data_IF_067293559489
#
_entry.id   IF_067293559489
#
_cell.length_a   1.000
_cell.length_b   1.000
_cell.length_c   1.000
_cell.angle_alpha   90.00
_cell.angle_beta   90.00
_cell.angle_gamma   90.00
#
_symmetry.space_group_name_H-M   'P 1'
#
loop_
_entity.id
_entity.type
_entity.pdbx_description
1 polymer ?
#
# COMPACT_ATOMS: atom_id res chain seq x y z
N UNK A 1 -42.84 32.61 58.48
CA UNK A 1 -42.25 31.64 58.97
C UNK A 1 -42.85 30.17 58.55
N UNK A 2 -41.92 29.43 58.87
CA UNK A 2 -41.79 27.94 58.31
C UNK A 2 -40.97 27.78 56.85
N UNK A 3 -39.63 27.09 57.23
CA UNK A 3 -38.97 26.94 56.10
C UNK A 3 -39.85 25.20 55.56
N UNK A 4 -39.36 24.67 54.40
CA UNK A 4 -38.88 23.56 53.68
C UNK A 4 -37.88 23.75 53.38
N UNK A 5 -36.97 22.95 53.40
CA UNK A 5 -35.17 22.66 53.19
C UNK A 5 -35.52 21.25 51.97
N UNK A 6 -35.11 21.43 50.44
CA UNK A 6 -34.56 20.48 49.93
C UNK A 6 -33.30 20.60 49.32
N UNK A 7 -32.17 19.77 49.93
CA UNK A 7 -30.98 19.63 49.75
C UNK A 7 -31.11 18.54 49.00
N UNK A 8 -29.84 18.20 47.68
CA UNK A 8 -29.73 17.61 47.70
C UNK A 8 -28.88 17.79 46.63
N UNK A 9 -26.97 17.80 47.19
CA UNK A 9 -26.00 16.56 46.86
C UNK A 9 -25.98 15.78 45.63
N UNK A 10 -25.48 16.67 44.36
CA UNK A 10 -24.64 15.62 44.01
C UNK A 10 -22.89 15.62 44.39
N UNK A 11 -22.35 14.86 45.39
CA UNK A 11 -20.52 13.68 45.20
C UNK A 11 -20.74 13.19 44.46
N UNK A 12 -19.61 13.15 43.89
CA UNK A 12 -18.73 12.18 43.09
C UNK A 12 -19.07 10.81 42.30
N UNK A 13 -18.67 11.26 41.05
CA UNK A 13 -17.98 10.12 40.33
C UNK A 13 -16.71 10.48 39.75
N UNK A 14 -15.73 9.89 41.11
CA UNK A 14 -14.37 10.16 40.75
C UNK A 14 -13.78 8.66 40.56
N UNK A 15 -14.31 7.76 39.66
CA UNK A 15 -13.98 6.63 39.47
C UNK A 15 -13.85 5.96 38.35
N UNK A 16 -13.50 6.62 37.29
CA UNK A 16 -13.12 6.37 35.40
C UNK A 16 -12.13 6.57 35.00
N UNK A 17 -10.76 6.35 35.87
CA UNK A 17 -9.75 5.55 35.06
C UNK A 17 -9.15 4.16 35.27
N UNK A 18 -9.88 3.70 36.26
CA UNK A 18 -9.14 2.53 36.48
C UNK A 18 -9.63 1.13 35.71
N UNK A 19 -10.97 1.13 35.08
CA UNK A 19 -11.54 -0.18 34.75
C UNK A 19 -10.43 0.09 32.94
N UNK A 20 -9.90 0.92 32.32
CA UNK A 20 -9.31 1.28 30.71
C UNK A 20 -8.02 0.91 31.26
N UNK A 21 -7.13 0.56 32.51
CA UNK A 21 -5.89 0.01 32.32
C UNK A 21 -5.52 -1.62 32.60
N UNK A 22 -6.88 -2.34 33.42
CA UNK A 22 -6.78 -3.47 33.01
C UNK A 22 -7.18 -4.28 31.54
N UNK A 23 -8.19 -3.30 30.90
CA UNK A 23 -8.32 -4.02 29.01
C UNK A 23 -6.98 -4.41 28.58
N UNK A 24 -5.46 -3.08 28.54
CA UNK A 24 -4.74 -3.18 28.22
C UNK A 24 -3.91 -4.31 28.98
N UNK A 25 -3.88 -4.62 30.17
CA UNK A 25 -3.16 -5.65 30.02
C UNK A 25 -3.18 -7.11 29.91
N UNK A 26 -4.60 -7.26 29.81
CA UNK A 26 -4.93 -8.97 29.38
C UNK A 26 -4.97 -8.87 28.09
N UNK A 27 -4.42 -7.90 27.24
CA UNK A 27 -4.25 -8.06 25.96
C UNK A 27 -2.56 -8.41 25.81
N UNK A 28 -2.12 -7.49 26.41
CA UNK A 28 -0.64 -7.82 27.03
C UNK A 28 -0.07 -9.43 27.53
N UNK A 29 -1.27 -9.90 28.38
CA UNK A 29 -0.73 -11.23 28.79
C UNK A 29 -1.70 -12.70 28.02
N UNK A 30 -2.30 -12.21 26.88
CA UNK A 30 -3.00 -12.91 26.30
C UNK A 30 -1.97 -13.49 25.05
N UNK A 31 -1.27 -12.35 24.74
CA UNK A 31 -0.09 -12.27 23.54
C UNK A 31 0.94 -13.54 24.07
N UNK A 32 1.47 -13.30 25.58
CA UNK A 32 2.26 -13.65 26.80
C UNK A 32 2.06 -15.26 26.66
N UNK A 33 0.65 -15.58 26.74
CA UNK A 33 0.29 -17.10 26.95
C UNK A 33 0.29 -17.91 26.06
N UNK A 34 0.53 -17.42 24.81
CA UNK A 34 0.81 -18.15 23.44
C UNK A 34 2.18 -18.53 22.95
N UNK A 35 2.98 -17.61 23.74
CA UNK A 35 4.78 -17.57 23.35
C UNK A 35 4.91 -19.05 24.48
N UNK A 36 4.25 -19.70 25.39
CA UNK A 36 4.52 -20.57 26.45
C UNK A 36 4.27 -22.23 25.54
N UNK A 37 5.22 -22.36 25.22
CA UNK A 37 5.37 -23.82 24.72
C UNK A 37 4.90 -24.35 22.91
N UNK A 38 5.20 -23.16 22.45
CA UNK A 38 5.98 -23.31 20.92
C UNK A 38 7.54 -23.88 21.13
N UNK A 39 7.48 -24.60 20.44
CA UNK A 39 9.38 -25.73 20.15
C UNK A 39 10.36 -24.08 19.55
N UNK A 40 11.08 -23.44 20.42
CA UNK A 40 11.86 -21.93 19.81
C UNK A 40 12.41 -22.37 18.51
N UNK A 41 12.98 -24.09 18.40
CA UNK A 41 13.69 -24.31 17.39
C UNK A 41 12.54 -23.91 16.02
N UNK A 42 11.18 -24.67 16.29
CA UNK A 42 10.57 -24.18 15.42
C UNK A 42 10.24 -23.05 14.87
N UNK A 43 9.86 -22.12 16.07
CA UNK A 43 9.69 -20.52 15.20
C UNK A 43 11.04 -20.19 14.48
N UNK A 44 12.06 -20.70 14.99
CA UNK A 44 13.25 -19.82 14.01
C UNK A 44 13.31 -20.41 12.78
N UNK A 45 12.80 -22.08 13.02
CA UNK A 45 12.63 -22.62 11.15
C UNK A 45 11.97 -21.45 10.53
N UNK A 46 10.68 -21.39 11.14
CA UNK A 46 9.07 -20.76 10.56
C UNK A 46 10.09 -19.32 10.14
N UNK A 47 10.92 -18.34 11.08
CA UNK A 47 11.49 -17.30 10.49
C UNK A 47 12.30 -17.37 9.39
N UNK A 48 13.20 -18.37 9.04
CA UNK A 48 13.55 -18.40 8.00
C UNK A 48 12.91 -18.88 6.58
N UNK A 49 11.96 -19.39 7.04
CA UNK A 49 11.06 -19.75 5.58
C UNK A 49 10.44 -18.47 5.20
N UNK A 50 9.79 -17.64 6.15
CA UNK A 50 9.16 -16.69 5.77
C UNK A 50 10.28 -15.66 5.41
N UNK A 51 11.21 -15.14 5.66
CA UNK A 51 12.25 -14.45 5.02
C UNK A 51 12.47 -14.72 3.60
N UNK A 52 12.89 -16.29 3.37
CA UNK A 52 13.47 -16.85 2.22
C UNK A 52 12.52 -16.27 1.20
N UNK A 53 10.96 -16.59 1.21
CA UNK A 53 9.91 -16.12 0.68
C UNK A 53 9.96 -14.66 0.54
N UNK A 54 9.76 -14.10 1.07
CA UNK A 54 9.26 -12.55 1.29
C UNK A 54 9.61 -11.43 -0.10
N UNK A 55 10.71 -11.68 -0.04
CA UNK A 55 10.92 -10.56 -1.71
C UNK A 55 9.96 -11.05 -2.58
N UNK A 56 9.74 -12.84 -2.89
CA UNK A 56 8.88 -13.27 -4.02
C UNK A 56 7.08 -12.55 -3.85
N UNK A 57 6.86 -12.82 -2.21
CA UNK A 57 5.31 -12.48 -1.82
C UNK A 57 5.75 -11.18 -2.08
N UNK A 58 6.43 -10.03 -1.62
CA UNK A 58 6.60 -8.82 -1.54
C UNK A 58 6.58 -8.09 -3.19
N UNK A 59 7.19 -8.95 -4.36
CA UNK A 59 7.43 -8.68 -5.61
C UNK A 59 5.70 -9.29 -6.28
N UNK A 60 4.98 -10.35 -5.56
CA UNK A 60 3.76 -10.38 -5.56
C UNK A 60 2.79 -9.69 -5.72
N UNK A 61 2.91 -8.75 -5.05
CA UNK A 61 1.90 -7.92 -3.94
C UNK A 61 1.85 -6.68 -4.93
N UNK A 62 3.39 -6.62 -5.07
CA UNK A 62 3.41 -5.07 -6.10
C UNK A 62 2.89 -5.44 -7.69
N UNK A 63 2.77 -6.71 -7.93
CA UNK A 63 2.70 -6.74 -9.23
C UNK A 63 0.99 -7.12 -9.29
N UNK A 64 0.46 -7.72 -8.03
CA UNK A 64 -1.02 -7.70 -8.14
C UNK A 64 -1.97 -6.09 -8.15
N UNK A 65 -0.85 -4.95 -7.18
CA UNK A 65 -1.34 -3.71 -6.86
C UNK A 65 -1.06 -3.38 -8.61
N UNK A 66 0.10 -3.45 -9.13
CA UNK A 66 -0.14 -2.63 -10.91
C UNK A 66 -1.30 -3.03 -11.63
N UNK A 67 -1.41 -4.20 -11.27
CA UNK A 67 -2.43 -4.36 -12.32
C UNK A 67 -4.13 -4.70 -11.78
N UNK A 68 -3.88 -3.64 -10.85
CA UNK A 68 -5.51 -3.42 -9.85
C UNK A 68 -6.61 -4.42 -9.40
N UNK A 69 -5.79 -5.55 -9.60
CA UNK A 69 -6.03 -6.83 -8.38
C UNK A 69 -6.57 -6.48 -7.34
N UNK A 70 -5.91 -5.62 -6.87
CA UNK A 70 -6.51 -5.10 -5.38
C UNK A 70 -6.45 -3.71 -5.41
N UNK A 71 -7.40 -3.48 -4.28
CA UNK A 71 -7.73 -2.47 -3.87
C UNK A 71 -7.18 -1.61 -2.70
N UNK A 72 -6.54 -2.23 -1.99
CA UNK A 72 -5.76 -1.85 -0.87
C UNK A 72 -4.66 -2.33 -0.81
N UNK A 73 -3.94 -1.41 -0.01
CA UNK A 73 -2.20 -2.01 -0.11
C UNK A 73 -2.11 -2.38 0.90
N UNK A 74 -2.91 -2.50 1.98
CA UNK A 74 -2.34 -3.43 2.91
C UNK A 74 -1.69 -5.01 3.15
N UNK A 75 -1.79 -5.29 2.26
CA UNK A 75 -1.07 -6.56 1.92
C UNK A 75 0.52 -6.60 1.60
N UNK A 76 0.27 -5.22 0.70
CA UNK A 76 2.15 -5.25 0.83
C UNK A 76 2.32 -4.71 2.02
N UNK A 77 2.24 -3.87 2.65
CA UNK A 77 2.45 -3.41 4.13
C UNK A 77 2.82 -4.61 4.90
N UNK A 78 1.87 -5.35 4.74
CA UNK A 78 2.02 -6.68 5.92
C UNK A 78 3.20 -7.54 5.65
N UNK A 79 3.34 -7.76 4.43
CA UNK A 79 4.68 -8.21 3.92
C UNK A 79 5.81 -7.98 4.20
N UNK A 80 6.17 -6.28 4.46
CA UNK A 80 7.41 -6.19 4.37
C UNK A 80 7.18 -6.03 6.19
N UNK A 81 6.26 -5.36 6.55
CA UNK A 81 6.58 -5.64 8.17
C UNK A 81 6.84 -7.30 8.67
N UNK A 82 6.44 -8.24 7.83
CA UNK A 82 6.38 -9.54 8.46
C UNK A 82 7.96 -9.96 7.86
N UNK A 83 8.60 -9.42 7.04
CA UNK A 83 9.75 -9.61 6.50
C UNK A 83 10.62 -8.84 7.31
N UNK A 84 10.69 -8.07 7.86
CA UNK A 84 11.25 -6.93 9.23
C UNK A 84 11.23 -7.80 10.72
N UNK A 85 9.83 -7.86 10.78
CA UNK A 85 9.90 -8.83 12.39
C UNK A 85 10.97 -10.13 12.26
N UNK A 86 10.47 -11.18 11.32
CA UNK A 86 11.09 -12.22 11.41
C UNK A 86 12.51 -12.02 10.86
N UNK A 87 13.10 -11.00 9.94
CA UNK A 87 14.83 -10.59 10.06
C UNK A 87 15.60 -10.19 11.86
N UNK A 88 14.78 -9.55 11.91
CA UNK A 88 15.11 -9.32 13.75
C UNK A 88 15.00 -10.50 14.49
N UNK A 89 13.76 -11.41 14.84
CA UNK A 89 14.30 -12.86 15.13
C UNK A 89 15.05 -13.28 14.64
N UNK A 90 15.59 -13.33 13.39
CA UNK A 90 16.34 -14.12 13.46
C UNK A 90 18.28 -13.76 13.89
N UNK A 91 18.41 -12.71 14.37
CA UNK A 91 19.37 -11.76 14.93
C UNK A 91 19.27 -12.37 17.09
N UNK A 92 18.53 -13.70 16.80
CA UNK A 92 18.30 -13.89 17.85
C UNK A 92 18.70 -15.33 18.15
N UNK A 93 19.71 -15.95 17.24
CA UNK A 93 19.56 -17.38 17.30
C UNK A 93 19.73 -18.55 19.04
N UNK A 94 19.12 -19.33 18.33
CA UNK A 94 19.11 -20.17 19.70
C UNK A 94 20.11 -20.90 20.40
N UNK A 95 20.69 -20.86 21.75
CA UNK A 95 21.95 -21.45 22.65
C UNK A 95 21.71 -22.82 22.45
N UNK A 96 21.39 -23.39 21.93
CA UNK A 96 21.83 -24.99 21.66
C UNK A 96 22.74 -25.16 20.23
N UNK A 97 23.25 -23.67 19.44
CA UNK A 97 23.67 -23.96 18.58
C UNK A 97 24.98 -23.73 18.50
N UNK A 98 26.39 -23.88 18.18
CA UNK A 98 27.78 -23.56 18.39
C UNK A 98 27.41 -22.04 18.02
N UNK A 99 28.78 -21.55 18.80
CA UNK A 99 29.20 -19.90 18.94
C UNK A 99 29.51 -19.66 17.68
N UNK A 100 30.18 -20.25 16.77
CA UNK A 100 30.77 -19.91 15.14
C UNK A 100 29.45 -20.16 14.23
N UNK A 101 28.64 -21.27 14.31
CA UNK A 101 27.23 -21.24 13.46
C UNK A 101 26.28 -19.53 14.26
N UNK A 102 26.63 -19.52 15.23
CA UNK A 102 25.60 -18.17 15.68
C UNK A 102 25.74 -16.89 15.11
N UNK A 103 27.57 -16.65 15.11
CA UNK A 103 27.84 -15.50 14.92
C UNK A 103 27.69 -15.70 12.78
N UNK A 104 27.97 -16.57 12.63
CA UNK A 104 27.22 -16.41 10.81
C UNK A 104 26.10 -16.20 10.82
N UNK A 105 25.01 -16.68 11.50
CA UNK A 105 23.57 -16.26 11.27
C UNK A 105 23.59 -15.45 11.55
N UNK A 106 24.12 -14.84 12.82
CA UNK A 106 23.52 -12.68 13.36
C UNK A 106 24.04 -11.88 12.04
N UNK A 107 25.35 -12.66 11.45
CA UNK A 107 26.26 -11.62 10.08
C UNK A 107 25.24 -11.77 8.61
N UNK A 108 24.12 -13.19 8.87
CA UNK A 108 23.32 -13.16 8.04
C UNK A 108 22.09 -12.09 7.95
N UNK A 109 21.81 -12.00 9.22
CA UNK A 109 20.57 -11.52 9.72
C UNK A 109 20.46 -10.25 10.01
N UNK A 110 22.16 -9.55 9.57
CA UNK A 110 22.29 -8.21 10.11
C UNK A 110 22.54 -7.93 8.40
N UNK A 111 23.05 -8.38 7.05
CA UNK A 111 22.78 -8.50 5.99
C UNK A 111 20.92 -7.87 5.32
N UNK A 112 20.38 -9.29 5.89
CA UNK A 112 18.63 -9.17 5.27
C UNK A 112 17.92 -8.24 5.94
N UNK A 113 18.11 -7.52 7.18
CA UNK A 113 17.36 -6.49 7.84
C UNK A 113 17.98 -5.50 7.28
N UNK A 114 19.31 -4.91 6.33
CA UNK A 114 19.49 -4.20 6.06
C UNK A 114 18.92 -4.18 4.46
N UNK A 115 18.78 -5.57 3.86
CA UNK A 115 18.17 -5.19 2.88
C UNK A 115 16.68 -5.01 2.92
N UNK A 116 15.89 -5.68 3.56
CA UNK A 116 14.76 -5.48 4.22
C UNK A 116 14.09 -3.76 4.68
N UNK A 117 14.99 -2.93 5.01
CA UNK A 117 14.91 -1.57 5.62
C UNK A 117 15.09 -0.86 3.83
N UNK A 118 15.95 -1.13 3.45
CA UNK A 118 15.87 -0.81 1.97
C UNK A 118 15.17 -1.17 1.47
N UNK A 119 14.28 -1.83 1.73
CA UNK A 119 13.10 -1.99 0.69
C UNK A 119 11.73 -0.85 1.06
N UNK A 120 11.73 -0.46 2.21
CA UNK A 120 11.07 0.86 3.08
C UNK A 120 10.59 1.36 1.46
N UNK A 121 11.63 1.83 1.45
CA UNK A 121 11.85 3.18 0.22
C UNK A 121 11.20 2.70 -1.21
N UNK A 122 11.73 1.87 -1.66
CA UNK A 122 11.04 1.03 -2.81
C UNK A 122 9.80 0.65 -2.81
N UNK A 123 9.14 0.46 -1.40
CA UNK A 123 7.95 0.37 -1.39
C UNK A 123 6.99 1.38 -1.53
N UNK A 124 7.50 2.74 -0.99
CA UNK A 124 7.12 3.94 -0.56
C UNK A 124 6.96 4.58 -1.63
N UNK A 125 8.23 4.63 -2.85
CA UNK A 125 7.80 4.93 -3.67
C UNK A 125 6.72 4.07 -5.02
N UNK A 126 6.85 2.97 -5.02
CA UNK A 126 5.65 2.49 -5.35
C UNK A 126 4.67 2.77 -5.40
N UNK A 127 4.11 3.06 -3.73
CA UNK A 127 3.05 3.12 -3.53
C UNK A 127 2.28 4.03 -3.95
N UNK A 128 3.51 5.66 -3.95
CA UNK A 128 3.06 6.77 -4.25
C UNK A 128 2.88 6.61 -5.80
N UNK A 129 3.69 5.98 -7.05
CA UNK A 129 3.33 6.15 -8.16
C UNK A 129 1.91 5.63 -8.00
N UNK A 130 1.69 4.20 -7.89
CA UNK A 130 0.50 3.65 -8.22
C UNK A 130 -0.90 4.59 -7.34
N UNK A 131 -0.80 5.51 -6.15
CA UNK A 131 -1.31 6.34 -5.93
C UNK A 131 -1.60 7.40 -6.82
N UNK A 132 -0.88 8.54 -7.58
CA UNK A 132 -0.78 9.12 -8.61
C UNK A 132 -1.36 8.66 -10.16
N UNK A 133 -0.83 7.53 -10.12
CA UNK A 133 -1.69 6.80 -11.03
C UNK A 133 -3.28 7.10 -11.22
N UNK A 134 -3.63 6.36 -10.28
CA UNK A 134 -5.55 6.59 -9.65
C UNK A 134 -5.99 7.25 -9.74
N UNK A 135 -5.34 8.50 -9.17
CA UNK A 135 -5.47 9.70 -8.87
C UNK A 135 -5.88 10.44 -10.31
N UNK A 136 -4.62 10.12 -11.11
CA UNK A 136 -4.67 10.37 -12.63
C UNK A 136 -5.86 10.06 -13.51
N UNK A 137 -6.13 9.01 -13.20
CA UNK A 137 -7.34 8.04 -14.14
C UNK A 137 -8.51 8.33 -13.69
N UNK A 138 -8.55 8.66 -12.33
CA UNK A 138 -10.20 9.28 -11.79
C UNK A 138 -10.42 10.35 -11.92
N UNK A 139 -9.21 11.88 -11.92
CA UNK A 139 -9.39 12.70 -12.89
C UNK A 139 -10.18 13.09 -13.71
N UNK A 140 -9.27 11.98 -14.51
CA UNK A 140 -9.89 11.69 -16.03
C UNK A 140 -11.30 11.72 -16.13
N UNK A 141 -11.49 10.37 -15.23
CA UNK A 141 -13.17 10.29 -15.85
C UNK A 141 -14.02 11.53 -15.02
N UNK A 142 -13.49 12.00 -14.14
CA UNK A 142 -14.07 13.16 -13.15
C UNK A 142 -14.34 14.24 -14.07
N UNK A 143 -13.36 14.58 -15.49
CA UNK A 143 -13.29 15.74 -16.25
C UNK A 143 -14.13 14.96 -17.12
N UNK A 144 -14.35 13.92 -17.74
CA UNK A 144 -15.06 13.81 -18.84
C UNK A 144 -16.84 13.96 -18.07
N UNK A 145 -16.94 13.35 -17.05
CA UNK A 145 -18.64 13.61 -16.53
C UNK A 145 -18.87 14.74 -16.35
N UNK A 146 -17.93 15.88 -16.17
CA UNK A 146 -18.28 17.25 -15.67
C UNK A 146 -18.33 17.97 -16.87
N UNK A 147 -17.76 17.93 -17.93
CA UNK A 147 -17.88 18.41 -19.18
C UNK A 147 -18.82 19.56 -19.29
N UNK A 148 -18.34 20.88 -19.59
CA UNK A 148 -19.02 21.86 -20.23
C UNK A 148 -19.94 21.70 -21.87
N UNK A 149 -21.06 21.24 -21.47
CA UNK A 149 -21.62 20.71 -22.65
C UNK A 149 -22.41 21.93 -23.89
N UNK A 150 -21.76 22.84 -24.32
CA UNK A 150 -23.15 23.99 -25.24
C UNK A 150 -22.79 23.92 -26.59
N UNK A 151 -21.64 22.94 -27.38
CA UNK A 151 -21.42 23.31 -28.39
C UNK A 151 -20.40 21.84 -29.11
N UNK A 152 -20.57 20.82 -28.82
CA UNK A 152 -19.46 19.67 -29.13
C UNK A 152 -20.72 19.08 -30.36
N UNK A 153 -19.95 18.22 -31.47
CA UNK A 153 -20.73 17.20 -32.33
C UNK A 153 -20.61 16.13 -31.72
N UNK A 154 -21.59 15.33 -32.39
CA UNK A 154 -22.21 13.82 -31.91
C UNK A 154 -20.69 13.13 -31.96
N UNK A 155 -19.67 13.39 -32.80
CA UNK A 155 -18.09 12.47 -32.95
C UNK A 155 -17.20 13.32 -32.30
N UNK A 156 -17.21 14.59 -31.92
CA UNK A 156 -16.43 15.02 -30.66
C UNK A 156 -16.86 14.10 -29.36
N UNK A 157 -18.06 14.32 -29.20
CA UNK A 157 -18.92 13.39 -27.92
C UNK A 157 -18.22 11.69 -27.52
N UNK A 158 -18.62 11.14 -29.33
CA UNK A 158 -18.01 9.87 -29.40
C UNK A 158 -16.96 10.18 -29.02
N UNK A 159 -15.58 10.43 -29.20
CA UNK A 159 -14.22 10.69 -28.93
C UNK A 159 -14.17 10.90 -27.43
N UNK A 160 -14.64 11.81 -27.04
CA UNK A 160 -15.04 11.81 -25.60
C UNK A 160 -14.96 10.43 -24.73
N UNK A 161 -16.36 9.51 -25.75
CA UNK A 161 -17.08 8.33 -24.78
C UNK A 161 -15.95 7.42 -24.86
N UNK A 162 -15.04 7.08 -26.08
CA UNK A 162 -14.02 6.38 -26.23
C UNK A 162 -12.89 6.74 -25.24
N UNK A 163 -12.59 7.86 -24.91
CA UNK A 163 -11.74 8.23 -24.17
C UNK A 163 -12.03 7.78 -22.81
N UNK A 164 -13.13 7.76 -21.96
CA UNK A 164 -13.81 7.61 -20.90
C UNK A 164 -13.85 5.95 -20.66
N UNK A 165 -14.51 5.05 -21.90
CA UNK A 165 -13.76 3.89 -22.09
C UNK A 165 -12.80 3.69 -21.56
N UNK A 166 -11.64 3.81 -22.41
CA UNK A 166 -10.41 3.38 -22.50
C UNK A 166 -9.94 3.55 -20.91
N UNK A 167 -10.19 4.88 -20.71
CA UNK A 167 -9.90 5.07 -18.95
C UNK A 167 -10.39 4.03 -17.86
N UNK A 168 -11.40 4.02 -17.98
CA UNK A 168 -12.02 2.62 -17.25
C UNK A 168 -11.57 1.40 -17.50
N UNK A 169 -11.48 0.91 -18.92
CA UNK A 169 -11.16 -0.02 -18.80
C UNK A 169 -9.32 -0.23 -18.32
N UNK A 170 -8.31 0.61 -18.65
CA UNK A 170 -6.67 0.89 -17.75
C UNK A 170 -7.39 0.39 -16.50
N UNK A 171 -8.12 1.43 -15.78
CA UNK A 171 -8.39 1.32 -14.00
C UNK A 171 -8.68 0.07 -13.85
N UNK A 172 -9.02 -0.85 -14.44
CA UNK A 172 -9.85 -2.63 -13.99
C UNK A 172 -8.96 -3.20 -14.45
N UNK A 173 -7.71 -3.02 -15.83
CA UNK A 173 -6.82 -3.56 -16.34
C UNK A 173 -5.80 -3.24 -16.73
N UNK A 174 -5.08 -2.98 -15.72
CA UNK A 174 -3.70 -2.02 -16.09
C UNK A 174 -2.17 -3.02 -17.21
N UNK A 175 -2.58 -2.61 -17.80
CA UNK A 175 -1.86 -3.94 -18.92
C UNK A 175 -1.21 -2.55 -20.04
N UNK A 176 -0.14 -3.27 -20.57
CA UNK A 176 0.92 -2.62 -21.84
C UNK A 176 -0.47 -1.96 -22.90
N UNK A 177 -1.29 -3.14 -23.32
CA UNK A 177 -2.44 -3.24 -24.21
C UNK A 177 -3.01 -1.86 -23.86
N UNK A 178 -4.04 -1.88 -22.50
CA UNK A 178 -4.76 -1.18 -22.24
C UNK A 178 -4.63 0.18 -22.20
N UNK A 179 -3.12 0.29 -21.81
CA UNK A 179 -2.41 1.34 -21.55
C UNK A 179 -2.25 1.92 -23.19
N UNK A 180 -1.48 1.63 -23.94
CA UNK A 180 -1.87 2.22 -25.14
C UNK A 180 -3.17 2.46 -25.86
N UNK A 181 -4.12 1.88 -25.59
CA UNK A 181 -5.54 2.23 -25.86
C UNK A 181 -5.83 3.26 -25.66
N UNK A 182 -5.08 3.66 -24.02
CA UNK A 182 -5.70 4.93 -23.49
C UNK A 182 -4.90 6.03 -23.56
N UNK A 183 -4.11 5.77 -24.18
CA UNK A 183 -3.04 6.70 -24.83
C UNK A 183 -3.02 7.28 -26.14
N UNK A 184 -3.75 6.29 -27.09
CA UNK A 184 -4.42 6.92 -28.38
C UNK A 184 -5.80 7.50 -28.17
N UNK A 185 -6.24 7.37 -27.24
CA UNK A 185 -7.81 7.51 -26.84
C UNK A 185 -7.23 9.35 -26.60
N UNK A 186 -6.23 9.64 -25.70
CA UNK A 186 -6.13 10.82 -25.27
C UNK A 186 -5.40 11.62 -26.48
N UNK A 187 -4.87 11.35 -27.50
CA UNK A 187 -4.51 12.00 -28.71
C UNK A 187 -5.70 12.06 -29.80
N UNK A 188 -6.49 11.46 -29.99
CA UNK A 188 -7.83 12.13 -30.87
C UNK A 188 -8.50 13.37 -29.71
N UNK A 189 -8.80 12.93 -28.35
CA UNK A 189 -9.26 13.90 -27.76
C UNK A 189 -8.56 15.33 -28.12
N UNK A 190 -6.81 15.17 -27.80
CA UNK A 190 -5.74 16.17 -28.14
C UNK A 190 -6.30 17.14 -29.17
N UNK A 191 -6.90 16.76 -30.37
CA UNK A 191 -7.36 17.31 -31.71
C UNK A 191 -8.81 17.98 -31.71
N UNK A 192 -9.14 17.70 -30.55
CA UNK A 192 -11.03 18.54 -30.52
C UNK A 192 -10.91 20.08 -30.29
N UNK A 193 -11.56 20.41 -30.62
CA UNK A 193 -11.99 21.92 -30.21
C UNK A 193 -13.11 22.11 -29.36
N UNK A 194 -12.43 22.03 -27.95
CA UNK A 194 -12.78 22.35 -26.53
C UNK A 194 -12.36 22.94 -25.78
N UNK A 195 -12.57 23.20 -24.51
CA UNK A 195 -11.90 24.25 -23.67
C UNK A 195 -10.09 24.14 -23.27
N UNK A 196 -9.75 25.14 -23.76
CA UNK A 196 -8.60 25.65 -23.40
C UNK A 196 -7.92 24.73 -22.31
N UNK A 197 -9.15 25.22 -21.02
CA UNK A 197 -8.47 24.87 -19.45
C UNK A 197 -8.80 23.04 -19.34
N UNK A 198 -9.61 22.86 -19.91
CA UNK A 198 -10.01 21.51 -19.81
C UNK A 198 -8.91 20.55 -20.81
N UNK A 199 -8.32 21.04 -21.96
CA UNK A 199 -7.24 20.66 -22.58
C UNK A 199 -6.07 20.24 -22.03
N UNK A 200 -5.55 21.43 -21.36
CA UNK A 200 -4.23 21.34 -20.17
C UNK A 200 -4.81 20.87 -19.03
N UNK A 201 -6.08 20.35 -18.58
CA UNK A 201 -6.05 19.40 -17.47
C UNK A 201 -5.88 17.92 -18.11
N UNK A 202 -6.66 17.74 -19.26
CA UNK A 202 -6.35 16.70 -19.63
C UNK A 202 -4.91 16.11 -20.20
N UNK A 203 -4.06 17.51 -20.49
CA UNK A 203 -3.03 16.74 -20.83
C UNK A 203 -1.56 16.84 -19.89
N UNK A 204 -2.40 17.00 -18.17
CA UNK A 204 -1.53 17.27 -17.22
C UNK A 204 -1.83 15.57 -16.50
N UNK A 205 -2.74 15.22 -17.11
CA UNK A 205 -3.51 13.64 -16.44
C UNK A 205 -2.59 12.92 -17.07
N UNK A 206 -3.04 12.87 -18.74
CA UNK A 206 -2.16 11.90 -19.33
C UNK A 206 -0.47 11.34 -19.24
N UNK A 207 0.24 13.17 -18.62
CA UNK A 207 1.55 12.90 -18.74
C UNK A 207 1.64 12.46 -17.25
N UNK A 208 0.44 12.10 -15.84
CA UNK A 208 0.30 11.89 -15.02
C UNK A 208 0.75 10.36 -14.94
N UNK A 209 -0.42 9.82 -16.19
CA UNK A 209 -0.68 8.32 -16.21
C UNK A 209 0.88 7.66 -16.94
N UNK A 210 1.52 8.65 -17.90
CA UNK A 210 2.60 7.89 -18.34
C UNK A 210 3.75 7.96 -17.36
N UNK A 211 4.07 8.92 -16.82
CA UNK A 211 5.46 9.15 -15.60
C UNK A 211 5.09 7.81 -14.52
N UNK A 212 3.52 7.39 -14.36
CA UNK A 212 3.36 6.85 -12.97
C UNK A 212 2.88 5.11 -13.55
N UNK A 213 2.71 5.00 -14.66
CA UNK A 213 2.28 3.57 -15.10
C UNK A 213 3.29 2.67 -15.45
N UNK A 214 4.65 2.30 -14.26
CA UNK A 214 5.68 1.75 -14.56
C UNK A 214 5.50 0.63 -14.63
N UNK A 215 6.01 -0.63 -15.32
CA UNK A 215 5.80 -1.45 -15.27
C UNK A 215 6.32 -2.65 -13.78
N UNK A 216 5.53 -3.34 -13.41
CA UNK A 216 5.75 -3.73 -12.07
C UNK A 216 7.30 -4.54 -12.11
N UNK A 217 7.75 -5.28 -13.29
CA UNK A 217 9.03 -5.58 -13.33
C UNK A 217 10.45 -4.47 -13.19
N UNK A 218 9.98 -3.18 -13.09
CA UNK A 218 11.11 -2.40 -13.20
C UNK A 218 11.23 -1.95 -11.72
N UNK A 219 9.79 -2.00 -11.17
CA UNK A 219 9.79 -1.79 -9.58
C UNK A 219 10.73 -3.45 -8.97
N UNK A 220 10.27 -4.16 -9.24
CA UNK A 220 10.82 -5.11 -8.80
C UNK A 220 12.68 -5.52 -9.47
N UNK A 221 12.94 -4.80 -10.55
CA UNK A 221 14.35 -5.10 -10.82
C UNK A 221 15.24 -4.21 -9.79
N UNK A 222 14.88 -2.95 -9.10
CA UNK A 222 15.08 -1.96 -8.10
C UNK A 222 15.23 -2.94 -6.94
N UNK A 223 14.27 -3.97 -6.72
CA UNK A 223 14.59 -4.49 -5.52
C UNK A 223 15.62 -5.56 -5.53
N UNK A 224 16.18 -6.26 -6.62
CA UNK A 224 16.97 -7.07 -6.84
C UNK A 224 18.58 -6.27 -6.81
N UNK A 225 18.10 -4.95 -7.43
CA UNK A 225 19.92 -3.76 -7.29
C UNK A 225 20.29 -3.15 -6.24
N UNK A 226 19.11 -3.44 -4.90
CA UNK A 226 19.28 -2.75 -3.84
C UNK A 226 20.30 -3.91 -2.65
N UNK A 227 20.70 -5.22 -3.31
CA UNK A 227 21.28 -6.52 -2.86
C UNK A 227 22.93 -6.04 -3.42
N UNK A 228 23.59 -5.05 -3.58
CA UNK A 228 24.92 -4.82 -4.32
C UNK A 228 25.63 -3.58 -3.49
#
# INVERSE_FOLDING_TARGET
MNRIVFASRQRRALLLPSLLLAFLSAFLLASQTLAETGDHHQAYLDALDIVTAAESRIGGEMTRISNGTVAHFDFLQHEHIELLRHARALHHPPTWMSAGTRDIIISQADSLLTSAESLELVIADFLRAQALLNNAVSNTLDLLATQPNPRLSNTDLDTLQQLAHAAGLFRTHNTSETREVLYAAFDKVASLDIDQTWQNELSVQKHLIRSNATEPAAAIGRLAESDV
#
